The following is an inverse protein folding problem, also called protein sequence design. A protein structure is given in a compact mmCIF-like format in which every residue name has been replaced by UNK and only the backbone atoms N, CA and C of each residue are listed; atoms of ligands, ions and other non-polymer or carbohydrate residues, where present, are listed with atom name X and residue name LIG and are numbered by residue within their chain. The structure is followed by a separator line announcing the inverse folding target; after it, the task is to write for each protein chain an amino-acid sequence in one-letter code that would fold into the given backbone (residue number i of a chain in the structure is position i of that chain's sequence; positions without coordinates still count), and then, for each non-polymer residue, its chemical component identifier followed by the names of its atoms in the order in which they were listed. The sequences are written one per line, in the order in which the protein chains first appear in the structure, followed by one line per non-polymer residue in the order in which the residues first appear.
data_IF_485082253422
#
_entry.id   IF_485082253422
#
_cell.length_a   1.000
_cell.length_b   1.000
_cell.length_c   1.000
_cell.angle_alpha   90.00
_cell.angle_beta   90.00
_cell.angle_gamma   90.00
#
_symmetry.space_group_name_H-M   'P 1'
#
loop_
_entity.id
_entity.type
_entity.pdbx_description
1 polymer ?
#
# COMPACT_ATOMS: atom_id res chain seq x y z
N UNK A 1 -2.05 -9.95 -17.50
CA UNK A 1 -1.10 -10.84 -18.00
C UNK A 1 -0.77 -11.54 -16.88
N UNK A 2 -1.67 -12.17 -16.14
CA UNK A 2 -0.63 -13.12 -15.09
C UNK A 2 0.44 -14.65 -15.60
N UNK A 3 1.35 -14.49 -15.25
CA UNK A 3 1.81 -15.30 -15.68
C UNK A 3 1.58 -16.82 -15.50
N UNK A 4 0.84 -17.79 -15.72
CA UNK A 4 0.63 -19.03 -16.23
C UNK A 4 1.84 -20.15 -15.84
N UNK A 5 1.92 -20.41 -14.61
CA UNK A 5 3.23 -21.11 -14.41
C UNK A 5 2.38 -22.46 -13.93
N UNK A 6 2.19 -23.45 -14.73
CA UNK A 6 1.97 -24.63 -15.10
C UNK A 6 3.24 -25.65 -14.78
N UNK A 7 3.50 -27.07 -13.75
CA UNK A 7 4.37 -27.04 -13.77
C UNK A 7 3.57 -28.55 -13.39
N UNK A 8 3.74 -30.07 -14.32
CA UNK A 8 3.31 -31.16 -13.63
C UNK A 8 4.05 -31.90 -12.91
N UNK A 9 3.53 -32.38 -12.47
CA UNK A 9 4.11 -33.37 -11.06
C UNK A 9 4.49 -33.08 -9.68
N UNK A 10 3.61 -33.44 -8.59
CA UNK A 10 4.10 -33.78 -7.30
C UNK A 10 4.68 -32.38 -6.23
N UNK A 11 3.60 -31.55 -6.50
CA UNK A 11 3.98 -30.27 -5.35
C UNK A 11 2.82 -30.36 -4.69
N UNK A 12 2.99 -30.42 -3.31
CA UNK A 12 1.65 -30.23 -1.99
C UNK A 12 1.17 -29.10 -2.24
N UNK A 13 0.04 -28.98 -3.11
CA UNK A 13 -0.59 -27.72 -3.43
C UNK A 13 -1.08 -27.21 -1.72
N UNK A 14 -0.79 -26.08 -1.38
CA UNK A 14 -1.18 -25.87 0.03
C UNK A 14 -1.58 -24.43 -0.10
N UNK A 15 -2.44 -23.87 1.18
CA UNK A 15 -3.10 -22.81 0.63
C UNK A 15 -1.81 -21.51 0.91
N UNK A 16 -1.20 -21.97 1.35
CA UNK A 16 0.05 -20.67 1.28
C UNK A 16 0.76 -20.47 -0.35
N UNK A 17 0.13 -21.09 -1.31
CA UNK A 17 0.24 -21.01 -2.63
C UNK A 17 -0.48 -20.04 -3.28
N UNK A 18 -1.64 -19.65 -2.57
CA UNK A 18 -2.64 -18.77 -3.35
C UNK A 18 -2.79 -17.59 -2.66
N UNK A 19 -2.94 -16.40 -3.08
CA UNK A 19 -2.52 -14.84 -2.69
C UNK A 19 -4.23 -14.64 -1.93
N UNK A 20 -5.20 -15.08 -3.01
CA UNK A 20 -6.66 -14.64 -2.63
C UNK A 20 -7.46 -15.68 -2.70
N UNK A 21 -8.36 -15.82 -1.96
CA UNK A 21 -9.16 -17.21 -1.90
C UNK A 21 -9.82 -17.29 -3.24
N UNK A 22 -10.40 -16.58 -3.87
CA UNK A 22 -10.63 -16.83 -5.74
C UNK A 22 -9.92 -17.60 -6.23
N UNK A 23 -8.40 -17.57 -6.16
CA UNK A 23 -7.40 -18.50 -7.13
C UNK A 23 -8.03 -19.48 -6.22
N UNK A 24 -7.94 -20.12 -4.85
CA UNK A 24 -8.03 -21.19 -4.45
C UNK A 24 -9.13 -21.62 -4.91
N UNK A 25 -10.61 -20.80 -4.69
CA UNK A 25 -11.47 -21.34 -5.14
C UNK A 25 -11.40 -21.98 -7.08
N UNK A 26 -11.03 -20.87 -7.21
CA UNK A 26 -10.94 -21.25 -9.30
C UNK A 26 -9.92 -22.49 -9.05
N UNK A 27 -8.98 -22.93 -8.67
CA UNK A 27 -7.73 -24.38 -8.62
C UNK A 27 -9.02 -25.16 -8.17
N UNK A 28 -9.77 -25.10 -7.09
CA UNK A 28 -10.48 -26.56 -6.98
C UNK A 28 -11.71 -26.99 -7.64
N UNK A 29 -12.67 -25.46 -7.93
CA UNK A 29 -13.45 -25.97 -9.03
C UNK A 29 -12.42 -26.58 -10.42
N UNK A 30 -11.44 -26.36 -10.57
CA UNK A 30 -11.13 -27.05 -12.12
C UNK A 30 -10.27 -28.03 -11.91
N UNK A 31 -9.44 -28.31 -10.92
CA UNK A 31 -8.74 -29.52 -10.83
C UNK A 31 -9.27 -30.71 -9.15
N UNK A 32 -10.46 -30.35 -8.62
CA UNK A 32 -10.65 -30.72 -8.17
C UNK A 32 -12.46 -31.44 -7.62
N UNK A 33 -12.89 -32.93 -8.28
CA UNK A 33 -14.24 -33.36 -8.45
C UNK A 33 -14.80 -32.91 -7.08
N UNK A 34 -16.85 -32.48 -6.89
CA UNK A 34 -17.12 -32.37 -5.75
C UNK A 34 -17.20 -33.63 -4.89
N UNK A 35 -16.77 -33.39 -3.45
CA UNK A 35 -16.46 -34.35 -2.45
C UNK A 35 -15.10 -34.89 -2.48
N UNK A 36 -13.78 -34.75 -3.23
CA UNK A 36 -12.56 -34.77 -3.04
C UNK A 36 -11.79 -33.72 -2.05
N UNK A 37 -10.88 -34.01 -1.01
CA UNK A 37 -10.08 -32.79 -0.67
C UNK A 37 -8.86 -33.18 -0.47
N UNK A 38 -8.62 -33.42 -1.66
CA UNK A 38 -6.74 -34.47 -2.35
C UNK A 38 -5.85 -33.53 -1.97
N UNK A 39 -5.89 -32.13 -2.01
CA UNK A 39 -5.23 -31.47 -1.44
C UNK A 39 -5.09 -30.52 -0.18
N UNK A 40 -6.16 -31.37 0.52
CA UNK A 40 -6.43 -30.93 2.05
C UNK A 40 -7.00 -29.19 2.01
N UNK A 41 -7.34 -28.57 0.76
CA UNK A 41 -7.60 -27.41 0.92
C UNK A 41 -8.93 -26.56 1.59
N UNK A 42 -9.84 -27.64 1.29
CA UNK A 42 -11.11 -28.07 2.06
C UNK A 42 -11.11 -28.42 3.20
N UNK A 43 -11.20 -28.16 4.77
CA UNK A 43 -10.58 -29.01 5.36
C UNK A 43 -11.65 -29.41 6.16
N UNK A 44 -12.95 -28.32 6.14
CA UNK A 44 -14.39 -28.50 6.86
C UNK A 44 -15.23 -29.23 5.44
N UNK A 45 -14.87 -29.22 3.78
CA UNK A 45 -15.70 -29.70 2.91
C UNK A 45 -16.91 -28.98 2.70
N UNK A 46 -16.94 -27.87 2.87
CA UNK A 46 -18.09 -26.96 2.43
C UNK A 46 -18.04 -26.30 1.80
N UNK A 47 -17.10 -26.29 0.83
CA UNK A 47 -16.85 -25.88 -0.58
C UNK A 47 -16.19 -24.58 -0.58
N UNK A 48 -15.32 -24.20 0.22
CA UNK A 48 -14.76 -23.03 0.30
C UNK A 48 -13.35 -23.65 0.44
N UNK A 49 -11.97 -23.69 -0.20
CA UNK A 49 -11.08 -24.39 0.14
C UNK A 49 -10.56 -22.35 0.57
N UNK A 50 -9.23 -22.91 1.40
CA UNK A 50 -8.48 -22.10 2.27
C UNK A 50 -8.69 -20.25 2.57
N UNK A 51 -10.11 -20.94 3.30
CA UNK A 51 -10.72 -20.12 4.06
C UNK A 51 -10.21 -18.89 4.55
N UNK A 52 -9.24 -19.14 5.58
CA UNK A 52 -7.80 -18.21 5.98
C UNK A 52 -7.28 -17.26 5.21
N UNK A 53 -7.41 -17.63 3.83
CA UNK A 53 -6.67 -17.08 2.66
C UNK A 53 -7.65 -15.51 2.42
N UNK A 54 -7.06 -14.47 2.34
CA UNK A 54 -8.15 -12.96 2.54
C UNK A 54 -9.03 -13.05 0.85
N UNK A 55 -10.66 -12.80 0.56
CA UNK A 55 -11.20 -13.01 -0.15
C UNK A 55 -10.89 -11.95 -0.81
N UNK A 56 -11.18 -11.27 -2.57
CA UNK A 56 -10.53 -10.30 -3.22
C UNK A 56 -11.23 -9.23 -2.91
N UNK A 57 -12.20 -9.24 -2.23
CA UNK A 57 -13.77 -7.93 -1.93
C UNK A 57 -12.85 -7.57 -0.78
N UNK A 58 -11.83 -7.27 0.00
CA UNK A 58 -11.94 -6.50 1.13
C UNK A 58 -11.71 -4.79 0.86
N UNK A 59 -12.79 -4.20 -0.17
CA UNK A 59 -12.76 -2.81 0.08
C UNK A 59 -12.09 -2.37 1.19
N UNK A 60 -11.61 -2.46 2.42
CA UNK A 60 -10.65 -2.30 3.69
C UNK A 60 -9.36 -2.73 3.38
N UNK A 61 -8.60 -3.50 2.52
CA UNK A 61 -7.66 -4.24 2.22
C UNK A 61 -7.08 -3.00 1.04
N UNK A 62 -8.42 -2.95 -0.21
CA UNK A 62 -7.66 -1.80 -1.16
C UNK A 62 -7.45 -0.56 -0.38
N UNK A 63 -8.55 0.02 0.42
CA UNK A 63 -8.24 0.98 1.43
C UNK A 63 -7.09 1.30 1.69
N UNK A 64 -6.82 0.49 2.61
CA UNK A 64 -5.51 0.19 3.23
C UNK A 64 -4.38 0.17 2.45
N UNK A 65 -4.40 -0.59 1.04
CA UNK A 65 -3.33 -0.60 0.47
C UNK A 65 -3.46 1.42 -0.60
N UNK A 66 -4.12 1.79 -0.55
CA UNK A 66 -4.77 3.11 -0.97
C UNK A 66 -4.22 3.74 0.10
N UNK A 67 -4.24 3.96 1.37
CA UNK A 67 -3.77 4.61 2.20
C UNK A 67 -2.62 4.38 2.49
N UNK A 68 -1.66 3.00 2.20
CA UNK A 68 -1.01 3.01 1.96
C UNK A 68 0.42 3.78 0.88
N UNK A 69 -0.35 3.53 -0.74
CA UNK A 69 -0.52 4.70 -1.89
C UNK A 69 -0.57 6.42 -1.48
N UNK A 70 -1.41 6.52 -0.55
CA UNK A 70 -1.48 8.08 -0.33
C UNK A 70 -1.38 8.56 0.92
N UNK A 71 -0.57 7.31 2.03
CA UNK A 71 0.12 8.31 2.90
C UNK A 71 1.43 8.51 2.45
N UNK A 72 1.73 7.95 1.56
CA UNK A 72 3.39 8.22 0.69
C UNK A 72 3.17 10.13 0.05
N UNK A 73 1.98 10.23 -0.18
CA UNK A 73 1.57 12.07 -0.21
C UNK A 73 1.58 12.55 0.70
N UNK A 74 1.84 12.40 2.26
CA UNK A 74 2.10 12.60 3.37
C UNK A 74 3.28 12.51 3.95
N UNK A 75 4.00 11.38 3.17
CA UNK A 75 6.06 11.30 3.70
C UNK A 75 6.84 12.77 3.17
N UNK A 76 6.52 13.33 2.41
CA UNK A 76 7.60 14.52 2.56
C UNK A 76 7.63 15.23 3.48
N UNK A 77 8.56 14.33 4.33
CA UNK A 77 8.87 15.10 6.11
C UNK A 77 7.50 14.57 7.09
N UNK A 78 7.97 14.16 7.90
CA UNK A 78 6.98 14.50 9.00
C UNK A 78 6.40 15.79 9.44
N UNK A 79 6.06 16.61 10.69
CA UNK A 79 5.77 17.73 11.05
C UNK A 79 7.37 17.84 10.50
N UNK A 80 7.33 19.08 10.05
CA UNK A 80 8.58 19.54 9.36
C UNK A 80 7.92 21.55 9.92
N UNK A 81 8.70 22.05 10.83
CA UNK A 81 9.13 23.24 11.10
C UNK A 81 9.79 24.17 10.65
N UNK A 82 10.05 25.31 10.97
CA UNK A 82 11.65 26.30 10.27
C UNK A 82 12.43 25.94 11.16
N UNK A 83 12.56 25.25 12.63
CA UNK A 83 13.62 25.00 13.37
C UNK A 83 14.28 23.77 12.77
N UNK A 84 13.87 22.85 12.18
CA UNK A 84 14.14 21.45 11.44
C UNK A 84 15.54 21.83 9.88
N UNK A 85 15.43 23.07 9.58
CA UNK A 85 16.91 23.78 8.42
C UNK A 85 17.54 24.36 8.98
N UNK A 86 18.72 24.41 8.55
CA UNK A 86 19.89 25.08 9.04
C UNK A 86 20.31 26.46 8.37
N UNK A 87 19.23 26.60 6.94
CA UNK A 87 19.41 27.91 6.25
C UNK A 87 17.83 28.02 5.33
N UNK A 88 17.57 29.23 5.27
CA UNK A 88 16.43 30.03 4.85
C UNK A 88 16.14 28.83 2.89
N UNK A 89 17.93 28.55 2.77
CA UNK A 89 17.73 28.40 1.00
C UNK A 89 17.10 26.69 0.87
N UNK A 90 17.65 26.00 2.67
CA UNK A 90 16.56 24.18 2.53
C UNK A 90 15.70 24.18 2.47
N UNK A 91 15.26 25.33 3.57
CA UNK A 91 13.74 25.55 3.86
C UNK A 91 12.86 25.76 2.73
N UNK A 92 13.14 27.05 2.06
CA UNK A 92 13.15 27.13 0.86
C UNK A 92 12.54 25.97 -0.26
N UNK A 93 13.77 25.08 -0.44
CA UNK A 93 13.35 24.32 -1.31
C UNK A 93 12.86 22.82 -1.06
N UNK A 94 12.33 23.02 0.26
CA UNK A 94 11.70 21.76 0.92
C UNK A 94 10.17 22.36 0.83
N UNK A 95 9.72 23.59 0.98
CA UNK A 95 8.57 24.44 0.69
C UNK A 95 8.12 24.25 -0.75
N UNK A 96 8.96 24.14 -1.51
CA UNK A 96 8.24 24.15 -2.77
C UNK A 96 8.16 22.64 -3.43
N UNK A 97 9.16 21.99 -2.44
CA UNK A 97 8.57 20.37 -2.95
C UNK A 97 7.95 19.72 -2.35
N UNK A 98 6.98 20.14 -1.45
CA UNK A 98 5.75 20.30 -0.75
C UNK A 98 4.58 20.38 -1.22
N UNK A 99 4.30 21.92 -1.73
CA UNK A 99 3.55 22.50 -2.93
C UNK A 99 3.75 24.08 -2.81
N UNK A 100 4.17 24.64 -2.21
CA UNK A 100 4.73 26.13 -2.30
C UNK A 100 3.43 26.76 -1.32
N UNK A 101 3.62 28.00 -2.04
CA UNK A 101 2.15 28.53 -1.44
C UNK A 101 1.35 28.32 -1.58
N UNK A 102 0.93 27.22 -3.00
CA UNK A 102 -0.64 26.89 -3.61
C UNK A 102 -0.82 25.86 -2.25
N UNK A 103 -0.07 25.47 -1.17
CA UNK A 103 -0.30 24.38 -0.40
C UNK A 103 0.80 24.36 0.44
N UNK A 104 0.83 24.75 1.46
CA UNK A 104 1.58 24.45 2.69
C UNK A 104 1.16 23.84 4.32
N UNK A 105 1.21 22.44 3.64
CA UNK A 105 0.75 21.68 4.42
C UNK A 105 1.60 21.69 5.90
N UNK A 106 2.88 21.96 6.31
CA UNK A 106 3.69 22.23 7.19
C UNK A 106 3.81 23.75 7.90
N UNK A 107 3.15 24.44 7.23
CA UNK A 107 2.85 25.53 8.18
C UNK A 107 4.28 26.37 7.99
N UNK A 108 5.02 26.43 7.14
CA UNK A 108 6.65 27.04 6.74
C UNK A 108 5.92 28.69 6.55
N UNK A 109 5.38 28.69 5.69
CA UNK A 109 4.89 30.71 5.55
C UNK A 109 3.67 30.68 6.12
N UNK A 110 4.12 30.86 7.16
CA UNK A 110 2.89 30.99 8.12
C UNK A 110 1.92 32.24 8.23
N UNK A 111 2.67 33.42 7.31
CA UNK A 111 2.01 34.67 6.72
C UNK A 111 1.23 34.57 5.21
N UNK A 112 1.65 33.50 4.82
CA UNK A 112 1.51 32.90 3.52
C UNK A 112 1.77 34.07 2.54
N UNK A 113 2.72 34.91 2.36
CA UNK A 113 3.65 35.91 1.27
C UNK A 113 4.38 35.31 0.48
N UNK A 114 4.36 33.64 0.48
CA UNK A 114 5.05 33.21 -0.58
C UNK A 114 6.49 32.86 -0.04
N UNK A 115 7.34 33.32 1.17
CA UNK A 115 8.61 33.58 1.52
C UNK A 115 8.17 32.51 2.95
N UNK A 116 8.82 30.94 2.83
CA UNK A 116 8.88 30.45 3.86
C UNK A 116 9.96 30.97 5.00
N UNK A 117 9.76 30.44 6.28
CA UNK A 117 10.60 30.66 7.64
C UNK A 117 11.58 31.32 6.97
N UNK A 118 10.86 33.08 7.05
CA UNK A 118 11.64 34.36 7.19
C UNK A 118 12.65 34.68 7.99
N UNK A 119 12.52 34.05 8.86
CA UNK A 119 13.15 33.66 10.38
C UNK A 119 14.87 33.50 10.14
N UNK A 120 14.64 32.14 9.22
CA UNK A 120 16.14 31.54 9.35
C UNK A 120 16.99 32.49 8.25
N UNK A 121 18.51 32.37 8.44
CA UNK A 121 19.99 33.01 8.15
C UNK A 121 19.84 32.94 6.58
N UNK A 122 19.96 33.71 6.00
CA UNK A 122 19.72 34.10 4.21
C UNK A 122 18.46 34.13 3.23
N UNK A 123 17.09 34.18 4.43
CA UNK A 123 15.95 34.83 3.65
C UNK A 123 15.81 36.50 3.17
N UNK A 124 15.36 36.02 2.02
CA UNK A 124 14.93 37.75 1.43
C UNK A 124 14.62 38.86 1.64
#
# INVERSE_FOLDING_TARGET
MPRSRHPSEDFDVVCDDFQHRDEAEYFFETYESPGLNRYGLDRDLDGRPCEAVPPLDDINRVLSRLNRLWHDESQIGGDADCDDFESWGEANAFFIRAGGPESDPHRLDGDSNGVPCEALPGAP
#
